data_IF_719869603918
#
_entry.id   IF_719869603918
#
_cell.length_a   1.000
_cell.length_b   1.000
_cell.length_c   1.000
_cell.angle_alpha   90.00
_cell.angle_beta   90.00
_cell.angle_gamma   90.00
#
_symmetry.space_group_name_H-M   'P 1'
#
loop_
_entity.id
_entity.type
_entity.pdbx_description
1 polymer ?
#
# COMPACT_ATOMS: atom_id res chain seq x y z
N UNK A 1 -14.68 -31.22 -26.92
CA UNK A 1 -15.06 -30.95 -25.45
C UNK A 1 -13.96 -31.94 -25.07
N UNK A 2 -12.87 -32.33 -25.65
CA UNK A 2 -10.99 -32.41 -25.01
C UNK A 2 -10.74 -31.41 -24.95
N UNK A 3 -11.18 -30.66 -26.12
CA UNK A 3 -9.91 -29.14 -26.04
C UNK A 3 -10.25 -27.80 -25.13
N UNK A 4 -11.66 -28.25 -24.43
CA UNK A 4 -12.18 -27.21 -23.60
C UNK A 4 -11.20 -27.35 -22.04
N UNK A 5 -11.28 -28.76 -21.92
CA UNK A 5 -10.83 -29.13 -20.31
C UNK A 5 -9.04 -28.82 -20.61
N UNK A 6 -8.65 -29.14 -22.05
CA UNK A 6 -7.16 -29.01 -22.00
C UNK A 6 -6.91 -27.32 -22.06
N UNK A 7 -8.15 -26.34 -22.42
CA UNK A 7 -7.56 -25.24 -22.35
C UNK A 7 -8.09 -24.26 -20.99
N UNK A 8 -8.91 -25.10 -20.11
CA UNK A 8 -9.32 -25.02 -18.50
C UNK A 8 -8.13 -25.61 -17.86
N UNK A 9 -7.74 -26.25 -17.98
CA UNK A 9 -6.06 -26.90 -17.34
C UNK A 9 -5.26 -25.95 -17.52
N UNK A 10 -5.17 -25.87 -18.74
CA UNK A 10 -3.56 -24.73 -18.82
C UNK A 10 -4.01 -23.26 -18.15
N UNK A 11 -5.03 -23.07 -17.96
CA UNK A 11 -5.60 -21.34 -17.92
C UNK A 11 -5.98 -21.78 -16.53
N UNK A 12 -5.97 -22.76 -15.33
CA UNK A 12 -6.24 -22.68 -14.29
C UNK A 12 -4.70 -23.17 -13.95
N UNK A 13 -3.88 -23.68 -14.40
CA UNK A 13 -2.47 -23.94 -14.28
C UNK A 13 -1.42 -23.02 -14.59
N UNK A 14 -2.12 -22.09 -15.36
CA UNK A 14 -1.49 -20.60 -15.35
C UNK A 14 -1.58 -19.64 -14.43
N UNK A 15 -2.98 -19.94 -13.60
CA UNK A 15 -3.32 -18.93 -12.50
C UNK A 15 -2.66 -19.50 -11.67
N UNK A 16 -2.70 -20.63 -11.62
CA UNK A 16 -1.64 -21.56 -10.75
C UNK A 16 0.31 -21.17 -11.49
N UNK A 17 0.49 -19.76 -11.56
CA UNK A 17 2.47 -19.80 -11.92
C UNK A 17 2.13 -19.73 -10.21
N UNK A 18 3.26 -21.00 -10.19
CA UNK A 18 3.83 -21.64 -8.79
C UNK A 18 4.59 -20.31 -8.42
N UNK A 19 4.51 -19.72 -7.98
CA UNK A 19 5.29 -18.75 -6.98
C UNK A 19 4.94 -19.65 -5.42
N UNK A 20 5.62 -20.58 -5.37
CA UNK A 20 5.79 -21.75 -4.63
C UNK A 20 6.07 -20.95 -2.79
N UNK A 21 6.83 -20.06 -3.09
CA UNK A 21 6.82 -19.46 -1.53
C UNK A 21 7.04 -17.95 -1.93
N UNK A 22 5.77 -17.03 -1.82
CA UNK A 22 5.62 -15.80 -2.06
C UNK A 22 6.26 -14.95 -0.24
N UNK A 23 6.02 -15.79 0.48
CA UNK A 23 6.78 -14.70 1.94
C UNK A 23 8.19 -14.94 1.84
N UNK A 24 8.72 -16.12 1.70
CA UNK A 24 9.95 -16.51 1.63
C UNK A 24 10.63 -15.07 0.21
N UNK A 25 10.29 -14.97 -1.24
CA UNK A 25 10.20 -14.01 -1.57
C UNK A 25 10.26 -12.61 -1.01
N UNK A 26 9.26 -12.31 -0.51
CA UNK A 26 8.97 -10.84 0.17
C UNK A 26 10.27 -10.86 1.50
N UNK A 27 10.79 -11.51 1.91
CA UNK A 27 11.73 -11.69 3.11
C UNK A 27 13.14 -11.36 2.46
N UNK A 28 13.35 -12.11 1.03
CA UNK A 28 14.83 -11.83 -0.01
C UNK A 28 14.46 -10.09 -0.33
N UNK A 29 13.13 -9.59 -0.56
CA UNK A 29 12.81 -8.56 -0.80
C UNK A 29 13.39 -7.53 0.06
N UNK A 30 13.00 -7.74 1.04
CA UNK A 30 13.11 -6.61 2.18
C UNK A 30 14.58 -6.59 2.72
N UNK A 31 15.33 -8.21 2.32
CA UNK A 31 16.73 -7.70 2.62
C UNK A 31 17.51 -7.30 1.54
N UNK A 32 17.08 -7.14 0.26
CA UNK A 32 17.63 -6.34 -0.59
C UNK A 32 17.42 -5.26 -0.62
N UNK A 33 15.94 -4.80 0.22
CA UNK A 33 15.40 -3.10 0.26
C UNK A 33 16.82 -2.05 1.20
N UNK A 34 16.69 -3.05 2.01
CA UNK A 34 17.75 -2.24 3.45
C UNK A 34 18.95 -2.61 2.89
N UNK A 35 19.83 -3.30 2.35
CA UNK A 35 20.63 -3.24 1.70
C UNK A 35 20.90 -1.76 0.49
N UNK A 36 20.02 -1.58 -0.50
CA UNK A 36 20.08 -0.88 -1.27
C UNK A 36 19.64 0.52 -0.55
N UNK A 37 19.03 0.55 0.36
CA UNK A 37 18.61 1.50 1.72
C UNK A 37 20.28 1.98 1.90
N UNK A 38 20.39 1.46 2.62
CA UNK A 38 21.79 1.76 3.19
C UNK A 38 23.19 1.85 2.14
N UNK A 39 22.94 1.09 0.96
CA UNK A 39 23.87 1.85 0.06
C UNK A 39 23.89 3.65 -0.51
N UNK A 40 22.16 3.73 -0.74
CA UNK A 40 21.35 4.76 -1.30
C UNK A 40 21.88 5.95 -0.44
N UNK A 41 22.17 5.52 0.92
CA UNK A 41 22.21 6.94 1.93
C UNK A 41 23.57 7.09 2.83
N UNK A 42 24.82 5.99 2.83
CA UNK A 42 25.97 5.84 2.96
C UNK A 42 26.91 5.67 1.95
N UNK A 43 27.16 5.18 1.03
CA UNK A 43 27.71 5.44 -0.25
C UNK A 43 27.61 6.40 -1.05
N UNK A 44 26.06 6.59 -1.59
CA UNK A 44 25.34 7.14 -2.06
C UNK A 44 25.39 9.06 -2.09
N UNK A 45 25.16 8.73 -0.93
CA UNK A 45 24.64 10.14 0.10
C UNK A 45 23.35 10.83 -1.07
N UNK A 46 22.20 10.26 -1.20
CA UNK A 46 21.75 10.79 -2.28
C UNK A 46 20.72 11.42 -1.51
N UNK A 47 20.36 11.32 -0.16
CA UNK A 47 20.01 11.98 0.95
C UNK A 47 20.52 11.70 2.36
N UNK A 48 20.33 12.79 3.28
CA UNK A 48 20.86 12.58 4.69
C UNK A 48 20.10 11.83 5.49
N UNK A 49 20.37 11.29 6.31
CA UNK A 49 20.20 9.97 6.91
C UNK A 49 19.09 11.14 8.14
N UNK A 50 18.10 10.94 8.74
CA UNK A 50 17.18 11.61 9.20
C UNK A 50 17.35 10.84 10.49
N UNK A 51 18.16 11.04 11.43
CA UNK A 51 18.40 10.20 12.62
C UNK A 51 17.19 10.39 13.67
N UNK A 52 16.61 8.71 14.18
CA UNK A 52 15.57 8.80 14.58
C UNK A 52 15.72 8.48 16.20
N UNK A 53 15.37 9.08 17.03
CA UNK A 53 15.48 8.55 19.05
C UNK A 53 15.28 7.02 18.76
N UNK A 54 16.08 6.56 19.70
CA UNK A 54 15.25 4.74 19.60
C UNK A 54 14.04 4.69 20.09
N UNK A 55 13.64 5.38 20.97
CA UNK A 55 12.33 5.22 21.50
C UNK A 55 11.26 5.27 20.41
N UNK A 56 11.25 6.61 18.98
CA UNK A 56 10.59 6.56 18.10
C UNK A 56 10.51 5.40 17.17
N UNK A 57 11.79 4.66 16.74
CA UNK A 57 12.10 3.15 16.07
C UNK A 57 10.97 2.35 16.82
N UNK A 58 10.81 2.21 18.00
CA UNK A 58 9.94 1.07 18.85
C UNK A 58 8.63 1.99 18.78
N UNK A 59 8.20 2.93 18.97
CA UNK A 59 6.86 3.20 19.41
C UNK A 59 5.82 3.78 17.82
N UNK A 60 7.05 3.79 16.79
CA UNK A 60 6.35 4.68 15.49
C UNK A 60 6.60 3.67 14.69
N UNK A 61 7.94 3.27 13.92
CA UNK A 61 8.27 2.55 12.90
C UNK A 61 8.30 0.98 13.51
N UNK A 62 8.66 0.63 14.52
CA UNK A 62 8.30 -1.04 14.64
C UNK A 62 6.76 -1.36 14.65
N UNK A 63 5.42 -0.90 14.80
CA UNK A 63 4.47 -0.80 14.56
C UNK A 63 4.09 -0.53 12.95
N UNK A 64 4.39 0.05 12.51
CA UNK A 64 3.97 0.77 11.40
C UNK A 64 4.80 -1.29 10.25
N UNK A 65 6.05 -1.53 10.85
CA UNK A 65 6.50 -2.39 10.27
C UNK A 65 5.74 -3.89 10.02
N UNK A 66 5.21 -4.17 11.43
CA UNK A 66 4.46 -5.03 11.88
C UNK A 66 3.02 -5.38 11.03
N UNK A 67 2.38 -4.09 10.75
CA UNK A 67 1.19 -3.74 10.39
C UNK A 67 1.53 -4.52 8.87
N UNK A 68 2.69 -3.63 8.08
CA UNK A 68 3.07 -3.89 6.84
C UNK A 68 2.94 -5.56 6.90
N UNK A 69 3.98 -6.05 7.69
CA UNK A 69 4.11 -7.63 7.41
C UNK A 69 2.51 -8.33 7.71
N UNK A 70 1.29 -8.50 8.35
CA UNK A 70 0.64 -8.36 8.43
C UNK A 70 -0.09 -8.77 6.75
N UNK A 71 -0.12 -7.00 6.45
CA UNK A 71 -0.91 -6.89 5.22
C UNK A 71 -0.21 -7.45 4.13
N UNK A 72 0.94 -8.31 4.23
CA UNK A 72 1.92 -9.22 2.89
C UNK A 72 1.12 -10.62 3.13
N UNK A 73 1.20 -10.93 4.55
CA UNK A 73 0.93 -12.48 4.92
C UNK A 73 -0.79 -12.65 4.67
N UNK A 74 -1.68 -11.87 5.12
CA UNK A 74 -3.03 -11.75 4.61
C UNK A 74 -3.34 -11.65 3.00
N UNK A 75 -2.44 -10.69 2.23
CA UNK A 75 -2.26 -10.44 0.78
C UNK A 75 -2.14 -12.19 0.31
N UNK A 76 -1.18 -12.62 0.58
CA UNK A 76 -0.91 -13.96 -0.01
C UNK A 76 -2.07 -14.99 0.22
N UNK A 77 -2.04 -14.88 1.92
CA UNK A 77 -3.41 -15.86 2.37
C UNK A 77 -4.95 -15.40 1.14
N UNK A 78 -5.25 -14.33 0.89
CA UNK A 78 -6.14 -14.04 0.43
C UNK A 78 -5.91 -14.63 -0.97
N UNK A 79 -5.13 -14.61 -1.91
CA UNK A 79 -4.74 -14.78 -3.30
C UNK A 79 -4.83 -16.27 -3.12
N UNK A 80 -4.88 -17.09 -2.12
CA UNK A 80 -4.81 -18.47 -2.49
C UNK A 80 -6.21 -18.74 -2.25
N UNK A 81 -7.08 -18.06 -2.24
CA UNK A 81 -8.84 -18.52 -2.18
C UNK A 81 -9.22 -17.28 -3.39
N UNK A 82 -8.91 -16.29 -3.55
CA UNK A 82 -9.45 -15.47 -4.54
C UNK A 82 -8.90 -14.82 -5.57
N UNK A 83 -9.14 -14.67 -6.83
CA UNK A 83 -8.54 -14.01 -8.07
C UNK A 83 -7.56 -12.62 -7.81
N UNK A 84 -6.53 -12.80 -8.54
CA UNK A 84 -5.75 -11.34 -8.02
C UNK A 84 -6.71 -10.46 -8.47
N UNK A 85 -7.14 -10.56 -9.80
CA UNK A 85 -8.24 -9.30 -9.94
C UNK A 85 -9.18 -8.75 -9.39
N UNK A 86 -9.89 -9.94 -8.33
CA UNK A 86 -10.87 -9.72 -7.28
C UNK A 86 -10.10 -8.83 -6.38
N UNK A 87 -8.93 -9.51 -6.07
CA UNK A 87 -7.76 -8.89 -4.59
C UNK A 87 -7.22 -7.57 -5.14
N UNK A 88 -7.03 -7.12 -6.14
CA UNK A 88 -6.57 -6.24 -6.69
C UNK A 88 -8.13 -4.86 -6.81
N UNK A 89 -9.20 -5.38 -7.12
CA UNK A 89 -10.56 -4.52 -6.87
C UNK A 89 -10.51 -4.41 -5.21
N UNK A 90 -10.61 -5.32 -4.50
CA UNK A 90 -10.80 -5.44 -3.00
C UNK A 90 -9.91 -3.96 -2.53
N UNK A 91 -8.98 -4.17 -2.93
CA UNK A 91 -7.51 -3.17 -2.75
C UNK A 91 -7.75 -2.00 -3.13
N UNK A 92 -8.61 -1.55 -3.99
CA UNK A 92 -8.99 -0.12 -4.37
C UNK A 92 -10.30 0.42 -2.97
N UNK A 93 -10.26 -0.53 -2.41
CA UNK A 93 -10.87 0.21 -1.29
C UNK A 93 -10.17 0.83 -0.22
N UNK A 94 -8.85 1.07 0.03
CA UNK A 94 -7.99 1.50 0.51
C UNK A 94 -7.93 2.85 0.86
N UNK A 95 -8.19 3.87 0.15
CA UNK A 95 -9.05 4.90 0.45
C UNK A 95 -10.37 5.39 1.11
N UNK A 96 -11.07 4.39 0.63
CA UNK A 96 -12.56 4.93 2.16
C UNK A 96 -12.27 4.13 3.13
N UNK A 97 -11.47 2.51 3.40
CA UNK A 97 -11.29 2.62 4.83
C UNK A 97 -9.97 3.63 5.45
N UNK A 98 -9.73 3.99 4.41
CA UNK A 98 -8.40 5.14 5.27
C UNK A 98 -8.95 6.06 5.52
N UNK A 99 -10.12 6.76 5.01
CA UNK A 99 -11.27 8.04 5.78
C UNK A 99 -11.18 7.45 6.61
N UNK A 100 -12.25 6.83 6.56
CA UNK A 100 -13.16 5.64 7.79
C UNK A 100 -12.35 5.66 8.58
N UNK A 101 -11.17 5.05 9.08
CA UNK A 101 -10.16 5.06 10.37
C UNK A 101 -9.37 6.42 10.67
N UNK A 102 -9.13 7.39 9.76
CA UNK A 102 -8.84 8.67 10.21
C UNK A 102 -9.81 9.64 10.71
N UNK A 103 -11.55 9.13 10.25
CA UNK A 103 -12.35 10.04 10.70
C UNK A 103 -12.65 9.12 12.71
N UNK A 104 -12.50 7.67 12.65
CA UNK A 104 -12.91 7.33 13.80
C UNK A 104 -11.85 7.27 14.58
N UNK A 105 -10.49 7.02 14.75
CA UNK A 105 -9.57 7.31 15.35
C UNK A 105 -9.15 8.84 15.70
N UNK A 106 -8.81 9.38 14.93
CA UNK A 106 -8.46 10.90 15.24
C UNK A 106 -9.36 11.99 15.05
N UNK A 107 -10.73 11.56 14.89
CA UNK A 107 -11.51 12.45 14.11
C UNK A 107 -11.59 13.31 13.47
N UNK A 108 -10.51 13.55 12.53
CA UNK A 108 -10.02 14.42 11.61
C UNK A 108 -11.63 14.54 10.68
N UNK A 109 -11.88 15.92 10.45
CA UNK A 109 -13.23 16.40 9.55
C UNK A 109 -12.47 16.46 8.51
N UNK A 110 -13.67 15.74 7.12
CA UNK A 110 -13.18 15.71 5.86
C UNK A 110 -14.54 16.55 4.85
N UNK A 111 -14.30 16.96 3.78
CA UNK A 111 -15.52 17.75 3.29
C UNK A 111 -16.22 16.67 2.70
N UNK A 112 -17.56 16.75 2.43
CA UNK A 112 -18.21 16.26 1.92
C UNK A 112 -18.01 16.09 0.95
N UNK A 113 -17.14 16.37 -0.60
CA UNK A 113 -16.92 16.10 -1.32
C UNK A 113 -15.87 14.56 -1.25
N UNK A 114 -15.09 14.24 -0.61
CA UNK A 114 -14.47 13.33 -0.03
C UNK A 114 -15.83 12.06 0.51
N UNK A 115 -16.28 12.21 1.34
CA UNK A 115 -17.50 11.13 1.23
C UNK A 115 -18.41 11.20 0.21
N UNK A 116 -19.04 11.57 -0.57
CA UNK A 116 -19.43 11.26 -1.90
C UNK A 116 -18.33 10.61 -2.97
N UNK A 117 -16.81 10.53 -2.37
CA UNK A 117 -16.51 10.46 -3.90
C UNK A 117 -15.93 8.73 -2.96
N UNK A 118 -16.51 8.34 -1.47
CA UNK A 118 -16.75 6.74 -1.13
C UNK A 118 -17.29 5.78 -1.64
N UNK A 119 -18.89 6.50 -1.42
CA UNK A 119 -19.82 6.03 -2.14
C UNK A 119 -19.42 4.97 -3.88
N UNK A 120 -19.37 5.70 -4.38
CA UNK A 120 -18.96 4.29 -5.65
C UNK A 120 -17.51 3.77 -5.38
N UNK A 121 -16.70 3.96 -4.84
CA UNK A 121 -15.67 2.65 -4.08
C UNK A 121 -16.59 1.77 -3.68
N UNK A 122 -17.40 1.86 -2.44
CA UNK A 122 -17.91 1.08 -1.59
C UNK A 122 -18.96 0.11 -2.62
N UNK A 123 -19.81 0.69 -2.61
CA UNK A 123 -21.13 0.33 -3.79
C UNK A 123 -20.42 -0.27 -5.54
N UNK A 124 -19.17 0.10 -5.65
CA UNK A 124 -18.42 -0.78 -6.70
C UNK A 124 -17.77 -2.18 -6.23
N UNK A 125 -17.39 -2.18 -4.71
CA UNK A 125 -16.95 -3.26 -4.11
C UNK A 125 -17.95 -4.18 -3.72
N UNK A 126 -19.00 -3.67 -3.37
CA UNK A 126 -20.33 -4.93 -2.87
C UNK A 126 -20.73 -5.30 -3.93
N UNK A 127 -21.07 -4.71 -5.35
CA UNK A 127 -21.38 -4.82 -6.45
C UNK A 127 -19.98 -6.37 -7.17
N UNK A 128 -19.30 -5.91 -7.21
CA UNK A 128 -18.07 -6.85 -7.77
C UNK A 128 -17.91 -8.06 -7.08
N UNK A 129 -18.32 -7.91 -5.36
CA UNK A 129 -18.34 -8.85 -4.32
C UNK A 129 -19.46 -9.95 -4.42
N UNK A 130 -20.51 -9.24 -4.90
CA UNK A 130 -22.03 -10.23 -5.19
C UNK A 130 -21.83 -11.09 -6.56
N UNK A 131 -20.88 -10.29 -7.50
CA UNK A 131 -21.18 -10.70 -8.65
C UNK A 131 -19.50 -11.49 -9.64
N UNK A 132 -19.09 -11.55 -8.05
CA UNK A 132 -17.46 -12.42 -8.41
C UNK A 132 -18.01 -13.91 -8.69
N UNK A 133 -17.67 -15.01 -9.48
CA UNK A 133 -17.50 -16.38 -9.52
C UNK A 133 -16.70 -17.02 -8.66
N UNK A 134 -15.95 -16.28 -8.04
CA UNK A 134 -15.06 -17.29 -7.27
C UNK A 134 -14.65 -16.36 -6.38
N UNK A 135 -16.17 -16.15 -5.53
CA UNK A 135 -15.79 -15.50 -4.45
C UNK A 135 -15.60 -16.61 -3.30
N UNK A 136 -14.95 -15.80 -2.34
CA UNK A 136 -14.33 -17.04 -1.19
C UNK A 136 -14.63 -15.98 0.00
N UNK A 137 -15.53 -16.27 1.14
CA UNK A 137 -15.49 -15.20 2.29
C UNK A 137 -14.64 -15.33 3.46
N UNK A 138 -13.67 -16.29 3.21
CA UNK A 138 -12.56 -16.56 3.97
C UNK A 138 -11.43 -15.50 3.44
N UNK A 139 -10.78 -16.00 1.81
CA UNK A 139 -10.28 -14.48 1.02
C UNK A 139 -10.53 -13.70 0.82
N UNK A 140 -11.83 -13.10 1.00
CA UNK A 140 -12.41 -11.54 1.04
C UNK A 140 -12.40 -11.07 2.33
N UNK A 141 -12.53 -11.90 3.33
CA UNK A 141 -12.49 -11.43 4.78
C UNK A 141 -10.67 -11.20 4.98
N UNK A 142 -9.78 -11.98 4.76
CA UNK A 142 -8.45 -11.56 4.78
C UNK A 142 -8.14 -10.36 3.85
N UNK A 143 -8.61 -10.48 2.64
CA UNK A 143 -8.05 -9.23 2.10
C UNK A 143 -8.78 -7.76 2.48
N UNK A 144 -10.32 -7.81 3.00
CA UNK A 144 -10.61 -6.91 3.66
C UNK A 144 -9.80 -6.24 5.04
N UNK A 145 -9.09 -7.43 5.74
CA UNK A 145 -8.59 -7.11 6.80
C UNK A 145 -7.17 -6.82 6.39
N UNK A 146 -6.26 -7.05 5.05
CA UNK A 146 -5.55 -6.60 4.76
C UNK A 146 -5.50 -4.86 3.88
N UNK A 147 -6.77 -4.26 3.43
CA UNK A 147 -6.78 -3.35 3.67
C UNK A 147 -7.06 -2.13 4.34
N UNK A 148 -7.20 -2.75 5.60
CA UNK A 148 -7.67 -1.95 6.99
C UNK A 148 -6.08 -2.00 7.49
N UNK A 149 -5.00 -3.02 7.38
CA UNK A 149 -3.51 -3.29 7.54
C UNK A 149 -2.78 -2.40 6.11
N UNK A 150 -3.49 -2.13 5.20
CA UNK A 150 -2.53 -1.41 4.40
C UNK A 150 -3.04 0.33 4.99
N UNK A 151 -4.25 0.68 4.99
CA UNK A 151 -5.07 2.00 5.54
C UNK A 151 -4.14 2.54 6.86
N UNK A 152 -3.78 1.85 7.99
CA UNK A 152 -3.13 1.76 8.91
C UNK A 152 -1.77 2.25 8.99
N UNK A 153 -1.58 1.19 7.60
CA UNK A 153 0.14 1.48 7.94
C UNK A 153 0.31 3.46 6.91
N UNK A 154 -0.46 2.96 5.83
CA UNK A 154 -0.30 4.49 5.42
C UNK A 154 -0.42 5.56 6.31
N UNK A 155 -1.40 5.79 7.05
CA UNK A 155 -1.74 6.55 7.91
C UNK A 155 -0.28 7.04 9.12
N UNK A 156 0.02 5.60 9.50
CA UNK A 156 1.57 5.92 10.37
C UNK A 156 2.35 6.47 9.75
N UNK A 157 2.64 6.44 8.36
CA UNK A 157 3.44 6.39 7.35
C UNK A 157 3.65 8.04 7.05
N UNK A 158 1.96 8.94 6.92
CA UNK A 158 1.94 10.01 7.14
C UNK A 158 2.50 10.82 8.76
N UNK A 159 2.09 10.13 9.15
CA UNK A 159 2.44 10.96 10.77
C UNK A 159 3.84 11.33 10.49
N UNK A 160 4.64 9.95 10.69
CA UNK A 160 6.08 9.93 10.86
C UNK A 160 6.43 11.01 9.44
N UNK A 161 6.08 11.38 8.41
CA UNK A 161 6.40 12.14 7.21
C UNK A 161 6.18 13.32 8.10
N UNK A 162 4.92 13.72 8.65
CA UNK A 162 4.63 15.12 9.18
C UNK A 162 5.83 15.63 10.15
N UNK A 163 6.31 14.62 10.99
CA UNK A 163 6.45 14.77 12.27
C UNK A 163 8.21 15.09 12.12
N UNK A 164 9.00 14.30 11.91
CA UNK A 164 10.58 13.94 10.83
C UNK A 164 10.65 14.37 9.94
N UNK A 165 9.88 14.87 9.16
CA UNK A 165 10.33 15.35 7.81
C UNK A 165 11.04 14.02 6.41
N UNK A 166 10.58 12.90 7.36
CA UNK A 166 11.27 11.35 6.46
C UNK A 166 10.94 12.04 5.04
N UNK A 167 11.80 11.20 4.59
CA UNK A 167 11.55 11.01 2.76
C UNK A 167 11.45 9.17 2.89
N UNK A 168 10.77 9.02 1.91
CA UNK A 168 10.80 7.29 1.36
C UNK A 168 11.59 6.68 1.60
N UNK A 169 12.99 7.05 1.34
CA UNK A 169 14.42 6.56 1.68
C UNK A 169 14.58 5.84 3.13
N UNK A 170 14.05 7.16 3.58
CA UNK A 170 14.72 7.02 5.12
C UNK A 170 13.57 5.51 5.73
N UNK A 171 12.54 6.06 5.29
CA UNK A 171 11.33 5.02 5.98
C UNK A 171 11.62 3.77 5.48
N UNK A 172 11.95 3.80 4.38
CA UNK A 172 12.61 2.02 3.61
C UNK A 172 13.89 1.77 4.59
N UNK A 173 14.98 2.16 4.93
CA UNK A 173 15.94 2.12 5.86
C UNK A 173 15.83 1.77 7.13
N UNK A 174 14.66 2.18 7.87
CA UNK A 174 14.42 2.09 9.00
C UNK A 174 13.15 0.61 9.41
N UNK A 175 12.20 0.96 8.33
CA UNK A 175 11.39 -0.65 8.03
C UNK A 175 11.55 -2.06 7.51
N UNK A 176 12.57 -1.49 6.46
CA UNK A 176 12.77 -2.99 5.93
C UNK A 176 13.82 -4.10 6.90
N UNK A 177 14.49 -3.84 7.38
CA UNK A 177 15.43 -4.97 8.56
C UNK A 177 14.24 -5.03 9.95
N UNK A 178 13.41 -4.16 10.42
CA UNK A 178 12.23 -4.67 10.93
C UNK A 178 11.23 -5.84 10.67
N UNK A 179 10.59 -5.29 8.87
CA UNK A 179 9.93 -6.11 8.09
C UNK A 179 10.35 -7.43 8.34
N UNK A 180 11.88 -7.96 7.43
CA UNK A 180 12.52 -8.98 7.41
C UNK A 180 12.34 -9.93 8.60
N UNK A 181 12.53 -9.43 10.00
CA UNK A 181 12.55 -9.95 11.22
C UNK A 181 11.24 -10.63 11.67
N UNK A 182 10.58 -10.08 11.62
CA UNK A 182 8.82 -10.19 11.56
C UNK A 182 8.35 -11.05 10.31
N UNK A 183 8.89 -10.70 9.30
CA UNK A 183 8.10 -12.34 7.89
C UNK A 183 9.21 -12.86 8.04
N UNK A 184 9.92 -13.02 8.09
CA UNK A 184 10.95 -14.57 8.66
C UNK A 184 10.35 -15.18 9.30
N UNK A 185 9.24 -15.15 10.30
CA UNK A 185 8.88 -16.44 11.54
C UNK A 185 7.58 -16.84 10.13
N UNK A 186 6.42 -15.79 9.86
CA UNK A 186 5.66 -16.69 8.83
C UNK A 186 6.31 -17.71 7.88
N UNK A 187 7.25 -16.77 7.31
CA UNK A 187 8.22 -17.69 6.14
C UNK A 187 8.27 -18.74 6.54
N UNK A 188 9.22 -19.22 7.39
CA UNK A 188 9.37 -20.29 8.01
C UNK A 188 8.39 -21.22 8.83
N UNK A 189 7.42 -20.40 8.77
CA UNK A 189 6.03 -21.85 9.83
C UNK A 189 5.31 -21.84 8.57
N UNK A 190 4.58 -21.32 7.49
CA UNK A 190 3.97 -21.28 6.88
C UNK A 190 4.49 -21.64 5.22
N UNK A 191 5.78 -22.07 4.66
CA UNK A 191 6.31 -22.50 3.66
C UNK A 191 7.60 -22.79 3.74
N UNK A 192 8.26 -22.96 5.20
CA UNK A 192 9.80 -23.62 5.64
C UNK A 192 10.18 -25.01 5.26
N UNK A 193 9.07 -25.71 5.38
CA UNK A 193 8.74 -27.48 4.87
C UNK A 193 8.91 -27.17 3.25
N UNK A 194 8.04 -26.60 3.01
CA UNK A 194 8.26 -26.65 1.46
C UNK A 194 8.89 -26.07 0.59
N UNK A 195 9.94 -24.91 1.18
CA UNK A 195 10.95 -25.00 0.48
C UNK A 195 12.33 -25.52 0.80
N UNK A 196 12.58 -26.30 1.68
CA UNK A 196 13.59 -27.30 2.26
C UNK A 196 13.41 -28.79 1.47
N UNK A 197 12.05 -29.16 1.56
CA UNK A 197 11.38 -29.92 0.63
C UNK A 197 12.01 -29.95 -1.07
N UNK A 198 11.84 -28.41 -1.19
CA UNK A 198 11.69 -28.29 -2.98
C UNK A 198 13.43 -28.46 -2.98
N UNK A 199 14.28 -27.61 -2.34
CA UNK A 199 16.01 -27.90 -2.64
C UNK A 199 16.55 -29.08 -2.51
N UNK A 200 15.61 -30.25 -1.97
CA UNK A 200 15.86 -31.21 -1.56
C UNK A 200 15.67 -32.42 -3.18
N UNK A 201 14.33 -32.09 -3.53
CA UNK A 201 14.21 -32.85 -4.65
C UNK A 201 14.34 -31.82 -5.59
N UNK A 202 15.04 -31.06 -6.59
CA UNK A 202 15.83 -30.58 -7.83
C UNK A 202 17.46 -30.98 -7.39
N UNK A 203 17.89 -32.26 -8.63
CA UNK A 203 19.39 -32.45 -8.32
C UNK A 203 20.10 -31.44 -8.53
N UNK A 204 19.84 -30.05 -8.87
CA UNK A 204 20.37 -28.76 -9.67
C UNK A 204 19.83 -27.52 -8.37
N UNK A 205 20.84 -27.30 -7.92
CA UNK A 205 20.48 -26.03 -6.59
C UNK A 205 19.95 -24.54 -7.50
N UNK A 206 21.28 -25.07 -8.62
CA UNK A 206 21.23 -23.82 -9.65
C UNK A 206 19.98 -23.15 -10.16
N UNK A 207 18.87 -23.66 -10.72
CA UNK A 207 17.61 -22.63 -11.22
C UNK A 207 17.47 -21.99 -10.16
N UNK A 208 17.24 -22.83 -8.86
CA UNK A 208 16.65 -22.19 -7.25
C UNK A 208 17.21 -21.43 -6.93
N UNK A 209 18.65 -20.94 -7.28
CA UNK A 209 19.75 -19.87 -6.71
C UNK A 209 19.30 -18.79 -7.63
N UNK A 210 19.64 -18.70 -9.32
CA UNK A 210 19.09 -17.70 -10.13
C UNK A 210 17.91 -16.92 -10.17
N UNK A 211 16.48 -18.24 -9.46
CA UNK A 211 15.44 -16.92 -9.32
C UNK A 211 15.49 -16.60 -8.21
N UNK A 212 16.16 -17.16 -7.13
CA UNK A 212 16.25 -15.97 -5.75
C UNK A 212 17.26 -14.72 -6.04
N UNK A 213 18.63 -14.73 -6.61
CA UNK A 213 19.26 -13.57 -6.96
C UNK A 213 18.71 -12.87 -7.67
N UNK A 214 18.26 -13.63 -8.75
CA UNK A 214 17.21 -12.72 -10.33
C UNK A 214 15.56 -11.90 -9.24
N UNK A 215 15.52 -12.24 -8.09
CA UNK A 215 14.39 -11.98 -7.56
C UNK A 215 14.90 -10.82 -6.57
N UNK A 216 16.19 -11.13 -6.33
CA UNK A 216 16.92 -10.02 -5.25
C UNK A 216 17.59 -8.82 -6.24
N UNK A 217 18.06 -8.78 -7.23
CA UNK A 217 18.68 -8.11 -8.02
C UNK A 217 17.35 -7.33 -8.39
N UNK A 218 16.09 -7.82 -9.02
CA UNK A 218 14.57 -6.82 -9.45
C UNK A 218 14.49 -6.15 -8.00
N UNK A 219 14.33 -6.61 -6.78
CA UNK A 219 14.01 -5.49 -5.90
C UNK A 219 14.90 -4.35 -5.82
N UNK A 220 16.25 -5.02 -5.88
CA UNK A 220 17.12 -3.42 -5.33
C UNK A 220 16.76 -2.96 -7.09
N UNK A 221 16.65 -2.90 -8.27
CA UNK A 221 16.22 -2.08 -9.23
C UNK A 221 15.22 -1.39 -8.77
N UNK A 222 14.04 -1.97 -8.55
CA UNK A 222 12.94 -1.54 -7.95
C UNK A 222 12.97 -0.33 -7.24
N UNK A 223 13.66 -0.80 -5.59
CA UNK A 223 14.18 0.45 -4.75
C UNK A 223 15.17 1.43 -5.15
N UNK A 224 16.12 1.39 -6.20
CA UNK A 224 16.67 2.30 -6.89
C UNK A 224 15.78 2.95 -7.69
N UNK A 225 14.86 2.75 -8.65
CA UNK A 225 13.85 3.34 -9.84
C UNK A 225 13.26 4.18 -8.80
N UNK A 226 12.56 3.29 -7.83
CA UNK A 226 11.68 4.24 -6.71
C UNK A 226 12.43 5.79 -5.94
N UNK A 227 13.86 5.43 -5.20
CA UNK A 227 14.78 6.36 -5.01
C UNK A 227 15.28 7.39 -6.32
N UNK A 228 14.97 6.54 -7.72
CA UNK A 228 15.30 7.99 -8.83
C UNK A 228 14.13 8.89 -8.96
N UNK A 229 12.95 7.98 -9.21
CA UNK A 229 11.05 9.09 -8.92
C UNK A 229 11.33 9.96 -7.81
N UNK A 230 11.49 9.32 -7.06
CA UNK A 230 11.46 10.64 -5.68
C UNK A 230 12.49 11.52 -5.62
N UNK A 231 13.63 11.33 -6.45
CA UNK A 231 14.62 12.15 -6.07
C UNK A 231 14.18 13.16 -7.31
N UNK A 232 13.79 12.39 -8.41
CA UNK A 232 13.69 13.58 -9.89
C UNK A 232 11.83 13.96 -9.77
N UNK A 233 10.81 13.79 -8.86
CA UNK A 233 9.77 14.07 -8.75
C UNK A 233 8.95 14.83 -7.82
N UNK A 234 8.25 15.65 -8.27
CA UNK A 234 8.02 17.00 -7.03
C UNK A 234 7.06 16.09 -6.08
N UNK A 235 6.28 16.71 -4.77
CA UNK A 235 5.65 15.76 -4.10
C UNK A 235 3.81 16.06 -5.05
N UNK A 236 3.61 16.87 -5.86
CA UNK A 236 2.30 16.56 -6.66
C UNK A 236 2.78 15.47 -7.76
N UNK A 237 3.84 15.10 -8.43
CA UNK A 237 3.69 14.22 -9.20
C UNK A 237 3.69 12.69 -8.41
N UNK A 238 4.19 12.62 -6.93
CA UNK A 238 4.43 11.83 -6.59
C UNK A 238 3.01 10.92 -5.89
N UNK A 239 1.97 12.04 -5.34
CA UNK A 239 1.00 11.87 -4.96
C UNK A 239 0.18 11.44 -6.46
N UNK A 240 -0.22 12.00 -7.65
CA UNK A 240 -0.90 11.58 -8.80
C UNK A 240 -0.17 9.81 -9.22
N UNK A 241 0.61 9.76 -9.32
CA UNK A 241 1.79 9.02 -9.79
C UNK A 241 1.05 7.96 -8.53
N UNK A 242 0.84 7.82 -7.46
CA UNK A 242 0.10 6.83 -5.75
C UNK A 242 -1.09 6.31 -6.62
N UNK A 243 -1.90 7.36 -7.24
CA UNK A 243 -3.47 7.44 -7.80
C UNK A 243 -3.85 6.27 -9.19
N UNK A 244 -2.68 6.59 -9.93
CA UNK A 244 -2.81 6.21 -10.82
C UNK A 244 -2.23 4.38 -11.35
N UNK A 245 -0.86 4.42 -10.02
CA UNK A 245 -0.84 3.04 -9.89
C UNK A 245 -1.58 2.20 -9.45
N UNK A 246 -2.70 2.56 -8.54
CA UNK A 246 -3.92 1.63 -8.01
C UNK A 246 -4.95 1.58 -9.22
N UNK A 247 -5.15 2.30 -9.96
CA UNK A 247 -5.87 2.09 -11.35
C UNK A 247 -5.34 0.96 -12.50
N UNK A 248 -4.09 1.27 -12.56
CA UNK A 248 -3.44 0.40 -13.42
C UNK A 248 -2.99 -0.81 -13.18
N UNK A 249 -2.97 -1.05 -11.49
CA UNK A 249 -2.50 -2.66 -11.70
C UNK A 249 -4.08 -2.90 -11.66
N UNK A 250 -4.99 -2.47 -11.59
CA UNK A 250 -6.50 -3.74 -11.66
C UNK A 250 -6.59 -3.65 -13.34
N UNK A 251 -6.44 -2.54 -13.96
CA UNK A 251 -6.44 -2.70 -14.99
C UNK A 251 -5.27 -3.94 -15.85
N UNK A 252 -3.99 -4.03 -15.32
CA UNK A 252 -2.82 -4.96 -15.76
C UNK A 252 -3.34 -6.18 -15.07
N UNK A 253 -4.58 -6.11 -14.08
CA UNK A 253 -4.50 -8.08 -13.20
C UNK A 253 -5.76 -8.32 -14.26
N UNK A 254 -6.09 -7.25 -15.01
CA UNK A 254 -7.84 -7.65 -15.45
C UNK A 254 -7.05 -8.07 -17.01
N UNK A 255 -5.84 -7.87 -17.66
CA UNK A 255 -5.65 -8.02 -18.94
C UNK A 255 -4.45 -9.19 -18.90
N UNK A 256 -4.23 -9.06 -18.14
CA UNK A 256 -3.36 -10.40 -17.54
C UNK A 256 -3.90 -11.74 -17.56
N UNK A 257 -4.52 -11.80 -16.36
CA UNK A 257 -5.26 -12.60 -15.89
C UNK A 257 -6.41 -13.59 -16.55
N UNK A 258 -6.77 -12.64 -17.75
CA UNK A 258 -8.40 -12.93 -18.29
C UNK A 258 -9.28 -13.91 -17.52
N UNK A 259 -9.44 -13.82 -16.07
CA UNK A 259 -10.38 -14.59 -15.62
C UNK A 259 -12.15 -14.54 -16.51
N UNK A 260 -12.53 -15.21 -16.34
CA UNK A 260 -13.72 -15.16 -16.62
C UNK A 260 -14.82 -14.36 -15.64
N UNK A 261 -14.75 -13.25 -16.31
CA UNK A 261 -15.33 -11.97 -15.21
C UNK A 261 -17.03 -11.92 -16.10
N UNK A 262 -17.99 -11.98 -15.13
CA UNK A 262 -19.30 -11.67 -15.68
C UNK A 262 -19.64 -9.95 -15.89
N UNK A 263 -20.53 -9.69 -16.91
CA UNK A 263 -20.27 -8.39 -17.53
C UNK A 263 -21.12 -7.28 -15.86
N UNK A 264 -21.45 -7.87 -14.88
CA UNK A 264 -21.75 -7.37 -13.95
C UNK A 264 -20.53 -7.00 -12.91
N UNK A 265 -19.75 -8.00 -13.25
CA UNK A 265 -18.58 -8.09 -11.58
C UNK A 265 -17.86 -6.72 -12.89
N UNK A 266 -17.94 -6.63 -13.96
CA UNK A 266 -16.63 -6.05 -14.75
C UNK A 266 -17.29 -4.02 -14.70
N UNK A 267 -18.59 -4.30 -14.53
CA UNK A 267 -19.30 -2.99 -14.18
C UNK A 267 -18.88 -2.23 -12.78
N UNK A 268 -19.16 -3.49 -11.66
CA UNK A 268 -18.71 -2.77 -10.52
C UNK A 268 -17.30 -2.83 -10.07
N UNK A 269 -16.14 -3.30 -10.79
CA UNK A 269 -14.87 -2.84 -11.25
C UNK A 269 -14.53 -1.48 -11.70
N UNK A 270 -15.30 -1.29 -12.73
CA UNK A 270 -15.77 0.27 -13.33
C UNK A 270 -15.86 1.13 -12.34
N UNK A 271 -16.98 0.79 -11.43
CA UNK A 271 -17.59 1.79 -10.82
C UNK A 271 -16.73 2.58 -9.78
N UNK A 272 -15.80 1.10 -9.07
CA UNK A 272 -14.83 1.39 -8.44
C UNK A 272 -13.60 2.19 -8.44
N UNK A 273 -13.31 1.94 -9.73
CA UNK A 273 -11.96 2.85 -10.15
C UNK A 273 -12.10 4.39 -11.17
N UNK A 274 -13.60 4.41 -11.44
CA UNK A 274 -14.38 5.37 -11.21
C UNK A 274 -14.21 6.59 -9.64
N UNK A 275 -14.84 5.82 -8.63
CA UNK A 275 -14.62 6.38 -7.49
C UNK A 275 -13.44 6.41 -7.16
N UNK A 276 -12.30 5.90 -7.59
CA UNK A 276 -10.62 5.82 -6.98
C UNK A 276 -10.10 7.14 -7.22
N UNK A 277 -10.27 7.30 -9.01
CA UNK A 277 -9.97 8.45 -9.61
C UNK A 277 -10.55 9.99 -9.42
N UNK A 278 -11.57 9.48 -8.54
CA UNK A 278 -13.01 11.06 -8.21
C UNK A 278 -12.16 11.37 -6.46
N UNK A 279 -12.06 10.60 -5.98
CA UNK A 279 -10.97 10.47 -4.63
C UNK A 279 -10.18 11.16 -4.77
N UNK A 280 -9.19 10.51 -5.94
CA UNK A 280 -7.91 11.17 -5.74
C UNK A 280 -7.68 12.60 -6.53
N UNK A 281 -8.72 12.76 -7.65
CA UNK A 281 -8.89 14.43 -7.39
C UNK A 281 -9.40 15.31 -6.49
N UNK A 282 -10.16 14.53 -6.04
CA UNK A 282 -10.56 15.50 -4.43
C UNK A 282 -9.67 16.24 -4.38
N UNK A 283 -8.73 14.66 -3.28
CA UNK A 283 -7.69 14.81 -2.79
C UNK A 283 -6.73 15.64 -3.03
N UNK A 284 -6.66 16.19 -4.30
CA UNK A 284 -5.31 16.82 -4.77
C UNK A 284 -5.88 18.28 -5.03
N UNK A 285 -7.14 18.34 -5.17
CA UNK A 285 -7.73 19.81 -5.19
C UNK A 285 -7.33 20.18 -3.72
N UNK A 286 -7.75 19.74 -2.77
CA UNK A 286 -7.96 19.76 -1.14
C UNK A 286 -6.61 20.36 -0.75
N UNK A 287 -5.58 19.32 -1.24
CA UNK A 287 -4.03 19.80 -0.92
C UNK A 287 -3.62 20.98 -1.69
N UNK A 288 -3.91 21.36 -3.21
CA UNK A 288 -3.50 22.33 -3.60
C UNK A 288 -3.84 23.73 -2.98
N UNK A 289 -5.23 23.54 -2.45
CA UNK A 289 -5.89 24.60 -1.82
C UNK A 289 -5.16 25.11 -0.65
N UNK A 290 -4.51 23.94 0.00
CA UNK A 290 -3.68 24.19 1.20
C UNK A 290 -2.36 25.06 1.08
N UNK A 291 -2.16 24.75 -0.08
CA UNK A 291 -0.84 24.89 -0.34
C UNK A 291 -0.67 26.36 -1.04
N UNK A 292 -1.36 26.72 -1.72
CA UNK A 292 -1.92 28.47 -2.21
C UNK A 292 -2.06 29.45 -0.90
N UNK A 293 -1.48 30.54 -0.70
CA UNK A 293 -1.31 31.27 0.40
C UNK A 293 -2.67 32.54 -0.11
N UNK A 294 -3.98 31.74 0.75
CA UNK A 294 -5.50 32.67 0.55
C UNK A 294 -5.21 33.55 0.84
N UNK A 295 -5.50 35.22 0.87
CA UNK A 295 -5.95 35.98 2.10
C UNK A 295 -6.84 35.76 2.98
N UNK A 296 -6.33 35.76 3.92
CA UNK A 296 -7.47 36.49 4.96
C UNK A 296 -9.06 36.72 5.20
N UNK A 297 -9.65 36.06 4.76
CA UNK A 297 -11.31 37.07 4.80
C UNK A 297 -10.86 36.89 6.21
N UNK A 298 -11.01 38.47 7.21
CA UNK A 298 -11.56 38.66 8.41
C UNK A 298 -12.61 38.12 8.80
N UNK A 299 -11.87 37.53 9.85
CA UNK A 299 -13.14 36.80 11.02
C UNK A 299 -13.44 38.31 11.73
N UNK A 300 -14.86 37.95 12.00
CA UNK A 300 -15.95 38.86 12.23
C UNK A 300 -15.26 40.01 13.22
N UNK A 301 -15.85 41.08 12.67
CA UNK A 301 -15.46 42.28 13.64
C UNK A 301 -15.89 42.26 15.04
N UNK A 302 -16.71 41.56 15.78
CA UNK A 302 -16.53 41.14 16.95
C UNK A 302 -15.60 41.22 17.57
N UNK A 303 -14.50 40.73 17.54
CA UNK A 303 -13.31 40.49 18.98
C UNK A 303 -12.48 42.01 19.28
N UNK A 304 -12.57 42.97 18.40
CA UNK A 304 -12.25 44.06 18.17
C UNK A 304 -12.44 45.61 19.55
N UNK A 305 -13.15 44.56 20.56
CA UNK A 305 -13.32 45.56 21.81
C UNK A 305 -12.40 45.28 22.46
N UNK A 306 -11.68 47.19 23.10
CA UNK A 306 -10.76 46.84 23.47
C UNK A 306 -10.69 46.82 25.18
N UNK A 307 -10.37 45.43 26.00
CA UNK A 307 -10.05 45.87 27.04
C UNK A 307 -9.18 46.77 27.80
N UNK A 308 -9.87 48.25 27.85
CA UNK A 308 -9.72 49.09 28.48
C UNK A 308 -9.54 49.51 29.52
N UNK A 309 -8.87 49.18 30.86
CA UNK A 309 -9.00 48.78 31.88
C UNK A 309 -8.16 48.70 33.14
N UNK A 310 -6.96 49.08 32.75
CA UNK A 310 -5.89 49.12 33.73
C UNK A 310 -4.71 50.69 33.52
N UNK A 311 -4.80 51.42 34.01
CA UNK A 311 -4.08 52.33 34.06
C UNK A 311 -3.45 52.28 35.31
N UNK A 312 -2.29 51.85 36.10
CA UNK A 312 -1.59 51.97 36.77
C UNK A 312 -1.11 53.16 37.41
N UNK A 313 -1.46 53.60 38.53
CA UNK A 313 -0.74 54.60 39.45
C UNK A 313 0.47 55.37 39.11
N UNK A 314 0.74 56.27 39.15
CA UNK A 314 1.93 56.99 39.72
C UNK A 314 1.46 58.56 39.55
N UNK A 315 1.23 59.19 41.36
CA UNK A 315 2.30 60.01 42.08
C UNK A 315 1.34 60.72 42.98
#
# INVERSE_FOLDING_TARGET
MHLYYYYSDISATRQKLEFKFPLTVSCVHFICSSIGAYIAIKVLKVKPLIEVAPEDRWKRIFPMSFVFCINIVLGNISLRYIPVSFMQTIKSFTPATTVILQWLVWRKYFEWRIWASLIPIVGGILLTSVTELSFNMFGFCAAMVGCLATSTKTILAESLLHGYKFDSINTVYYMAPFATMILSIPAIVLEGSGVINWLYTYESTVPALIIIITSGVLAFCLNFSIFYVIHSTTAVTFNVAGNLKVAVAVLISWMIFRNPISAMNAVGCGITLVGCTFYGYVRHLISQQAASPSPRTPRSRLEMLPLVGEKQEKI
#
